data_IF_395995877138
#
_entry.id   IF_395995877138
#
_cell.length_a   1.000
_cell.length_b   1.000
_cell.length_c   1.000
_cell.angle_alpha   90.00
_cell.angle_beta   90.00
_cell.angle_gamma   90.00
#
_symmetry.space_group_name_H-M   'P 1'
#
loop_
_entity.id
_entity.type
_entity.pdbx_description
1 polymer ?
#
# COMPACT_ATOMS: atom_id res chain seq x y z
N UNK A 1 6.57 -20.54 41.56
CA UNK A 1 7.39 -20.17 41.11
C UNK A 1 7.02 -20.09 39.18
N UNK A 2 6.24 -19.16 38.97
CA UNK A 2 5.74 -19.02 37.13
C UNK A 2 6.74 -18.42 36.47
N UNK A 3 6.63 -19.09 35.26
CA UNK A 3 7.55 -19.38 33.76
C UNK A 3 7.49 -18.24 33.23
N UNK A 4 8.20 -17.10 33.51
CA UNK A 4 8.44 -16.23 32.05
C UNK A 4 8.34 -16.44 31.10
N UNK A 5 7.13 -15.92 30.15
CA UNK A 5 6.76 -16.13 28.81
C UNK A 5 7.39 -15.37 28.47
N UNK A 6 8.87 -14.98 27.57
CA UNK A 6 9.44 -14.87 26.74
C UNK A 6 8.54 -13.84 25.70
N UNK A 7 7.73 -12.60 25.80
CA UNK A 7 7.20 -12.15 24.97
C UNK A 7 8.25 -11.48 23.72
N UNK A 8 7.77 -12.23 22.17
CA UNK A 8 8.89 -12.25 21.18
C UNK A 8 8.19 -10.62 20.66
N UNK A 9 9.53 -9.80 21.25
CA UNK A 9 9.29 -8.52 20.19
C UNK A 9 9.23 -8.61 18.69
N UNK A 10 8.05 -8.99 18.18
CA UNK A 10 7.80 -8.75 16.95
C UNK A 10 7.38 -7.37 17.08
N UNK A 11 7.74 -5.94 16.59
CA UNK A 11 6.82 -4.76 16.11
C UNK A 11 5.37 -5.56 15.53
N UNK A 12 4.48 -4.90 16.03
CA UNK A 12 3.13 -4.89 15.74
C UNK A 12 3.19 -3.92 14.07
N UNK A 13 2.64 -5.31 13.14
CA UNK A 13 2.86 -4.60 11.84
C UNK A 13 1.73 -3.42 11.62
N UNK A 14 0.76 -2.93 12.85
CA UNK A 14 -0.11 -2.06 12.86
C UNK A 14 0.48 -0.67 13.44
N UNK A 15 1.59 -1.08 14.12
CA UNK A 15 2.18 -0.06 14.57
C UNK A 15 3.63 0.75 14.06
N UNK A 16 3.93 -0.03 13.22
CA UNK A 16 5.03 0.22 11.96
C UNK A 16 3.98 1.45 11.29
N UNK A 17 2.75 1.46 10.67
CA UNK A 17 1.92 2.53 10.13
C UNK A 17 1.38 3.44 10.66
N UNK A 18 1.89 3.39 12.31
CA UNK A 18 1.33 4.80 12.85
C UNK A 18 2.55 5.61 13.38
N UNK A 19 3.79 5.35 13.18
CA UNK A 19 4.89 6.27 13.58
C UNK A 19 4.77 7.63 12.70
N UNK A 20 4.39 7.48 11.17
CA UNK A 20 4.37 8.91 10.48
C UNK A 20 2.92 9.75 11.18
N UNK A 21 1.94 8.52 11.46
CA UNK A 21 0.75 9.46 11.94
C UNK A 21 0.93 10.44 13.40
N UNK A 22 1.60 9.23 14.26
CA UNK A 22 2.43 10.01 15.52
C UNK A 22 3.19 11.19 15.09
N UNK A 23 4.06 11.30 14.05
CA UNK A 23 5.00 12.54 14.22
C UNK A 23 4.09 13.72 12.90
N UNK A 24 3.00 13.09 12.97
CA UNK A 24 1.71 14.41 12.45
C UNK A 24 0.74 15.05 13.24
N UNK A 25 0.49 13.93 14.18
CA UNK A 25 -0.10 14.52 15.71
C UNK A 25 0.83 15.56 16.16
N UNK A 26 1.95 15.28 16.95
CA UNK A 26 3.26 15.40 17.48
C UNK A 26 3.57 17.28 17.11
N UNK A 27 4.06 16.65 15.60
CA UNK A 27 4.75 18.28 15.17
C UNK A 27 4.00 19.15 14.79
N UNK A 28 2.73 18.66 13.85
CA UNK A 28 2.25 19.33 12.82
C UNK A 28 0.38 19.68 13.16
N UNK A 29 0.11 19.38 14.34
CA UNK A 29 -1.62 19.53 15.20
C UNK A 29 -1.64 20.45 15.26
N UNK A 30 -1.04 21.56 15.25
CA UNK A 30 -0.93 23.26 16.28
C UNK A 30 -2.02 24.10 14.94
N UNK A 31 -3.51 23.91 15.19
CA UNK A 31 -4.45 24.24 14.05
C UNK A 31 -5.20 25.06 15.32
N UNK A 32 -5.81 26.21 15.02
CA UNK A 32 -6.92 26.98 15.80
C UNK A 32 -8.46 26.44 15.67
N UNK A 33 -8.58 25.27 15.13
CA UNK A 33 -9.96 24.96 14.64
C UNK A 33 -9.69 23.46 14.09
N UNK A 34 -10.61 22.48 14.76
CA UNK A 34 -10.32 20.73 14.44
C UNK A 34 -10.81 20.78 13.15
N UNK A 35 -11.53 21.08 12.05
CA UNK A 35 -11.76 21.25 10.75
C UNK A 35 -10.67 21.85 9.72
N UNK A 36 -10.18 22.31 10.31
CA UNK A 36 -8.49 22.76 9.84
C UNK A 36 -7.78 21.46 9.89
N UNK A 37 -7.65 21.08 11.12
CA UNK A 37 -6.69 19.67 11.47
C UNK A 37 -7.26 18.89 10.45
N UNK A 38 -9.01 18.23 10.47
CA UNK A 38 -8.85 17.09 9.82
C UNK A 38 -9.12 17.57 8.34
N UNK A 39 -9.03 18.58 7.58
CA UNK A 39 -8.69 18.94 6.11
C UNK A 39 -7.26 18.27 6.28
N UNK A 40 -6.30 18.83 6.33
CA UNK A 40 -4.89 18.81 6.87
C UNK A 40 -4.57 17.12 6.94
N UNK A 41 -4.75 16.61 7.99
CA UNK A 41 -4.98 15.00 8.48
C UNK A 41 -5.29 14.21 7.08
N UNK A 42 -6.56 14.96 6.25
CA UNK A 42 -7.30 13.76 4.94
C UNK A 42 -5.95 14.49 3.96
N UNK A 43 -5.46 15.59 3.66
CA UNK A 43 -4.90 15.49 2.68
C UNK A 43 -2.89 15.08 3.07
N UNK A 44 -2.80 15.07 4.32
CA UNK A 44 -1.69 14.51 4.57
C UNK A 44 -1.88 12.83 4.26
N UNK A 45 -2.58 11.94 4.50
CA UNK A 45 -3.29 10.79 4.41
C UNK A 45 -3.36 10.47 3.06
N UNK A 46 -3.90 11.52 1.82
CA UNK A 46 -4.16 10.80 0.69
C UNK A 46 -2.71 11.05 -0.08
N UNK A 47 -1.91 11.95 0.16
CA UNK A 47 -0.46 12.31 -0.19
C UNK A 47 0.26 10.68 0.18
N UNK A 48 0.09 10.21 1.52
CA UNK A 48 0.83 9.27 1.88
C UNK A 48 0.75 8.11 1.20
N UNK A 49 -0.60 7.42 1.15
CA UNK A 49 -1.11 6.51 0.68
C UNK A 49 -0.85 6.14 -1.15
N UNK A 50 -0.88 7.55 -1.81
CA UNK A 50 -0.50 7.66 -3.36
C UNK A 50 0.99 7.10 -3.75
N UNK A 51 2.06 7.66 -2.63
CA UNK A 51 3.50 7.73 -2.30
C UNK A 51 3.60 6.38 -1.89
N UNK A 52 2.89 5.54 -0.93
CA UNK A 52 2.97 4.25 -1.21
C UNK A 52 3.02 2.99 -2.03
N UNK A 53 2.08 3.51 -2.59
CA UNK A 53 1.67 2.44 -4.15
C UNK A 53 3.09 2.95 -4.65
N UNK A 54 4.16 1.92 -4.41
CA UNK A 54 4.97 1.01 -5.28
C UNK A 54 5.23 0.89 -6.61
N UNK A 55 5.28 2.48 -7.44
CA UNK A 55 5.43 2.50 -9.01
C UNK A 55 5.94 1.10 -9.63
N UNK A 56 7.07 0.82 -9.02
CA UNK A 56 8.17 -0.71 -9.60
C UNK A 56 6.22 -1.53 -9.22
N UNK A 57 6.38 -2.12 -8.07
CA UNK A 57 5.26 -3.23 -7.57
C UNK A 57 4.07 -3.28 -8.76
N UNK A 58 3.58 -2.20 -9.09
CA UNK A 58 2.69 -1.63 -10.20
C UNK A 58 3.02 -1.33 -11.45
N UNK A 59 4.47 -1.62 -11.70
CA UNK A 59 5.24 -1.68 -13.03
C UNK A 59 5.26 -3.38 -13.00
N UNK A 60 5.83 -4.40 -12.23
CA UNK A 60 5.65 -5.69 -11.95
C UNK A 60 4.50 -6.38 -12.44
N UNK A 61 3.62 -5.79 -11.70
CA UNK A 61 1.69 -6.38 -12.11
C UNK A 61 1.40 -5.96 -13.61
N UNK A 62 1.68 -5.06 -14.16
CA UNK A 62 1.19 -4.83 -16.01
C UNK A 62 2.69 -5.85 -16.43
N UNK A 63 3.48 -5.73 -16.25
CA UNK A 63 4.36 -7.08 -17.02
C UNK A 63 4.20 -7.93 -16.99
N UNK A 64 3.74 -8.63 -15.64
CA UNK A 64 2.91 -10.31 -15.24
C UNK A 64 1.65 -10.02 -16.02
N UNK A 65 0.55 -8.84 -15.94
CA UNK A 65 -0.60 -8.99 -17.15
C UNK A 65 -0.36 -9.28 -18.42
N UNK A 66 0.84 -8.53 -18.79
CA UNK A 66 1.08 -8.87 -19.97
C UNK A 66 1.48 -10.01 -20.94
N UNK A 67 2.80 -11.17 -19.90
CA UNK A 67 3.56 -12.29 -20.13
C UNK A 67 1.86 -12.82 -20.08
N UNK A 68 1.08 -13.42 -19.25
CA UNK A 68 -0.13 -14.33 -19.14
C UNK A 68 -0.76 -13.70 -20.34
N UNK A 69 -0.95 -12.60 -20.70
CA UNK A 69 -1.73 -12.54 -22.12
C UNK A 69 -1.47 -13.05 -23.38
N UNK A 70 -0.03 -12.79 -23.19
CA UNK A 70 1.11 -13.53 -24.50
C UNK A 70 0.99 -15.37 -24.67
N UNK A 71 1.29 -15.67 -23.29
CA UNK A 71 1.41 -17.08 -23.11
C UNK A 71 -0.03 -17.55 -23.37
N UNK A 72 -1.11 -16.97 -23.36
CA UNK A 72 -2.46 -17.57 -23.65
C UNK A 72 -3.13 -17.04 -25.52
N UNK A 73 -1.93 -16.30 -25.90
CA UNK A 73 -2.24 -15.70 -27.38
C UNK A 73 -3.24 -14.88 -27.62
N UNK A 74 -3.96 -14.32 -26.48
CA UNK A 74 -5.25 -13.49 -26.59
C UNK A 74 -4.69 -12.07 -27.12
N UNK A 75 -4.74 -11.93 -28.57
CA UNK A 75 -4.46 -10.50 -28.85
C UNK A 75 -5.81 -9.41 -28.54
N UNK A 76 -5.24 -8.07 -28.61
CA UNK A 76 -6.65 -7.00 -27.73
C UNK A 76 -7.98 -7.46 -29.05
N UNK A 77 -8.96 -7.85 -28.95
CA UNK A 77 -10.32 -7.53 -30.23
C UNK A 77 -10.58 -9.27 -30.72
N UNK A 78 -9.18 -10.23 -30.47
CA UNK A 78 -9.20 -11.61 -31.04
C UNK A 78 -9.25 -12.37 -30.08
N UNK A 79 -10.23 -13.83 -30.75
CA UNK A 79 -10.95 -15.24 -30.81
C UNK A 79 -8.84 -15.92 -30.37
N UNK A 80 -9.33 -16.71 -29.12
CA UNK A 80 -7.92 -17.26 -28.82
C UNK A 80 -7.52 -18.16 -30.36
N UNK A 81 -5.95 -17.94 -30.71
CA UNK A 81 -5.39 -19.18 -31.53
C UNK A 81 -5.56 -20.47 -30.87
N UNK A 82 -6.06 -21.06 -31.88
CA UNK A 82 -5.93 -22.76 -31.91
C UNK A 82 -4.82 -23.80 -31.97
N UNK A 83 -4.24 -23.81 -30.78
CA UNK A 83 -2.59 -24.89 -30.85
C UNK A 83 -2.94 -25.56 -31.63
N UNK A 84 -3.32 -25.31 -33.20
CA UNK A 84 -2.77 -26.69 -34.21
C UNK A 84 -1.87 -27.55 -33.88
N UNK A 85 -2.13 -29.44 -33.81
CA UNK A 85 -1.54 -30.41 -33.28
C UNK A 85 -0.65 -30.99 -34.51
#
# INVERSE_FOLDING_TARGET
MPRVHRGRTGANPIEAHFGPLRQFTIAYSHYPNHIVQTRVLHAYLRRRDANARHHDVLAAERKERARIRSEKGIRWGSRPLATSA
#
